data_IF_449569351899
#
_entry.id   IF_449569351899
#
_cell.length_a   1.000
_cell.length_b   1.000
_cell.length_c   1.000
_cell.angle_alpha   90.00
_cell.angle_beta   90.00
_cell.angle_gamma   90.00
#
_symmetry.space_group_name_H-M   'P 1'
#
loop_
_entity.id
_entity.type
_entity.pdbx_description
1 polymer ?
#
# COMPACT_ATOMS: atom_id res chain seq x y z
N UNK A 1 6.09 -0.96 29.17
CA UNK A 1 5.05 -0.38 28.22
C UNK A 1 5.62 0.43 27.49
N UNK A 2 6.00 0.03 25.86
CA UNK A 2 6.43 0.90 24.95
C UNK A 2 5.53 1.66 24.52
N UNK A 3 5.76 2.99 24.51
CA UNK A 3 4.94 4.20 24.43
C UNK A 3 4.97 3.88 22.60
N UNK A 4 3.65 3.81 22.54
CA UNK A 4 3.59 4.12 21.06
C UNK A 4 3.79 5.44 20.74
N UNK A 5 4.33 5.80 19.80
CA UNK A 5 4.51 6.76 19.18
C UNK A 5 3.21 7.70 19.19
N UNK A 6 3.34 9.04 19.66
CA UNK A 6 2.21 9.89 20.01
C UNK A 6 1.70 10.50 18.57
N UNK A 7 0.85 10.24 18.20
CA UNK A 7 0.90 10.94 16.70
C UNK A 7 0.86 10.10 15.21
N UNK A 8 1.20 8.99 15.42
CA UNK A 8 0.75 8.22 13.89
C UNK A 8 -0.80 8.66 13.22
N UNK A 9 -0.63 9.40 12.16
CA UNK A 9 -1.66 9.35 11.50
C UNK A 9 -1.22 8.43 10.32
N UNK A 10 -1.67 7.09 10.00
CA UNK A 10 -1.55 6.44 8.81
C UNK A 10 -2.74 6.45 8.35
N UNK A 11 -1.61 6.38 6.57
CA UNK A 11 -2.66 6.36 5.41
C UNK A 11 -2.77 5.27 4.22
N UNK A 12 -3.23 4.58 4.56
CA UNK A 12 -2.66 2.88 3.82
C UNK A 12 -3.57 2.79 2.29
N UNK A 13 -3.10 2.88 1.37
CA UNK A 13 -2.70 2.08 -0.03
C UNK A 13 -2.50 0.51 -0.25
N UNK A 14 -3.57 0.20 -0.55
CA UNK A 14 -3.35 -1.35 -0.46
C UNK A 14 -4.08 -2.27 -1.91
N UNK A 15 -3.20 -2.53 -2.65
CA UNK A 15 -3.02 -3.55 -3.64
C UNK A 15 -3.77 -4.37 -3.59
N UNK A 16 -4.93 -4.99 -4.45
CA UNK A 16 -5.84 -6.18 -3.75
C UNK A 16 -6.01 -6.50 -5.51
N UNK A 17 -6.27 -8.37 -5.21
CA UNK A 17 -6.50 -9.02 -6.13
C UNK A 17 -7.49 -10.26 -6.27
N UNK A 18 -8.42 -9.91 -6.25
CA UNK A 18 -9.91 -10.69 -6.01
C UNK A 18 -10.28 -11.94 -7.04
N UNK A 19 -9.08 -13.14 -7.50
CA UNK A 19 -9.12 -14.06 -8.16
C UNK A 19 -10.93 -14.60 -8.87
N UNK A 20 -11.36 -14.85 -7.91
CA UNK A 20 -12.59 -15.02 -8.18
C UNK A 20 -13.77 -14.42 -8.25
N UNK A 21 -13.38 -12.68 -8.46
CA UNK A 21 -14.44 -11.84 -8.87
C UNK A 21 -15.18 -11.65 -6.68
N UNK A 22 -14.23 -12.23 -5.87
CA UNK A 22 -14.84 -12.27 -4.22
C UNK A 22 -13.71 -12.42 -3.36
N UNK A 23 -13.73 -10.96 -2.14
CA UNK A 23 -13.10 -11.03 -1.78
C UNK A 23 -12.78 -12.33 -0.82
N UNK A 24 -11.72 -12.66 -1.00
CA UNK A 24 -10.96 -13.46 0.16
C UNK A 24 -10.80 -13.07 1.71
N UNK A 25 -10.86 -14.45 2.36
CA UNK A 25 -10.50 -14.63 3.76
C UNK A 25 -9.46 -14.55 4.17
N UNK A 26 -8.38 -13.95 3.55
CA UNK A 26 -6.92 -13.54 3.67
C UNK A 26 -7.15 -12.15 3.45
N UNK A 27 -7.44 -11.39 2.10
CA UNK A 27 -7.60 -10.20 1.91
C UNK A 27 -9.15 -9.35 3.17
N UNK A 28 -9.87 -10.01 3.25
CA UNK A 28 -10.53 -9.77 4.63
C UNK A 28 -9.60 -9.29 5.80
N UNK A 29 -8.69 -10.23 6.09
CA UNK A 29 -8.39 -10.34 7.39
C UNK A 29 -7.17 -9.44 7.79
N UNK A 30 -6.43 -8.86 6.06
CA UNK A 30 -5.91 -8.01 5.92
C UNK A 30 -6.65 -6.31 6.01
N UNK A 31 -7.80 -6.26 5.52
CA UNK A 31 -8.19 -5.38 5.21
C UNK A 31 -8.68 -4.89 7.03
N UNK A 32 -9.35 -5.65 7.97
CA UNK A 32 -9.42 -5.61 9.26
C UNK A 32 -8.16 -5.05 10.04
N UNK A 33 -7.30 -5.98 9.71
CA UNK A 33 -6.12 -5.39 10.04
C UNK A 33 -5.07 -4.02 10.14
N UNK A 34 -5.50 -3.71 9.13
CA UNK A 34 -4.92 -2.66 8.41
C UNK A 34 -5.71 -1.33 8.92
N UNK A 35 -7.15 -1.24 9.12
CA UNK A 35 -8.18 -0.40 8.80
C UNK A 35 -8.17 0.12 10.59
N UNK A 36 -7.92 -1.34 11.46
CA UNK A 36 -7.43 -0.73 13.31
C UNK A 36 -6.54 0.14 12.95
N UNK A 37 -5.18 0.52 12.19
CA UNK A 37 -3.91 1.02 12.28
C UNK A 37 -3.71 2.62 11.47
N UNK A 38 -5.54 2.41 10.24
CA UNK A 38 -5.10 3.89 9.89
C UNK A 38 -5.77 4.09 9.75
N UNK A 39 -5.72 6.05 9.83
CA UNK A 39 -6.97 6.76 9.98
C UNK A 39 -7.82 6.80 8.49
N UNK A 40 -6.97 5.98 7.69
CA UNK A 40 -7.48 6.35 6.02
C UNK A 40 -6.98 5.11 5.62
N UNK A 41 -7.82 4.09 4.54
CA UNK A 41 -7.37 3.13 3.96
C UNK A 41 -8.45 3.40 2.64
N UNK A 42 -7.03 3.32 1.90
CA UNK A 42 -7.63 3.18 0.04
C UNK A 42 -7.10 1.83 -0.84
N UNK A 43 -8.43 1.23 -0.85
CA UNK A 43 -8.31 -0.72 -1.45
C UNK A 43 -8.67 -0.30 -2.87
N UNK A 44 -7.65 -0.69 -3.99
CA UNK A 44 -7.86 -1.14 -5.11
C UNK A 44 -7.32 -2.24 -5.61
N UNK A 45 -8.20 -2.34 -6.39
CA UNK A 45 -8.42 -3.61 -7.08
C UNK A 45 -8.15 -3.41 -8.71
N UNK A 46 -7.48 -4.25 -9.21
CA UNK A 46 -6.93 -4.74 -10.74
C UNK A 46 -8.13 -5.67 -11.30
N UNK A 47 -9.37 -5.12 -11.22
CA UNK A 47 -10.61 -5.58 -11.42
C UNK A 47 -11.68 -4.83 -11.73
N UNK A 48 -12.55 -5.33 -12.56
CA UNK A 48 -13.89 -4.16 -12.96
C UNK A 48 -14.76 -4.03 -11.67
N UNK A 49 -15.12 -5.42 -11.23
CA UNK A 49 -15.61 -5.56 -10.03
C UNK A 49 -15.30 -6.11 -8.63
N UNK A 50 -15.23 -6.20 -7.99
CA UNK A 50 -15.17 -7.35 -6.90
C UNK A 50 -16.48 -7.52 -5.76
N UNK A 51 -17.04 -8.78 -5.65
CA UNK A 51 -18.36 -8.51 -4.59
C UNK A 51 -18.15 -8.50 -3.26
N UNK A 52 -19.05 -8.00 -2.42
CA UNK A 52 -19.02 -7.66 -1.50
C UNK A 52 -17.72 -6.17 -0.69
N UNK A 53 -17.56 -5.67 -1.33
CA UNK A 53 -16.64 -4.40 -1.42
C UNK A 53 -17.50 -3.17 -0.93
N UNK A 54 -18.79 -3.22 -1.47
CA UNK A 54 -19.76 -1.88 -1.40
C UNK A 54 -20.47 -1.74 0.31
N UNK A 55 -20.59 -2.92 0.72
CA UNK A 55 -21.05 -3.15 2.16
C UNK A 55 -19.75 -2.81 3.17
N UNK A 56 -18.58 -3.49 2.59
CA UNK A 56 -17.42 -2.51 3.71
C UNK A 56 -17.53 -1.29 3.76
N UNK A 57 -17.74 -0.77 2.53
CA UNK A 57 -17.36 0.97 2.30
C UNK A 57 -18.32 1.27 2.78
N UNK A 58 -19.82 0.88 2.95
CA UNK A 58 -21.46 1.38 3.55
C UNK A 58 -20.86 1.41 5.55
N UNK A 59 -20.09 0.73 5.53
CA UNK A 59 -20.17 0.21 7.09
C UNK A 59 -18.66 1.01 7.89
N UNK A 60 -18.24 1.54 6.69
CA UNK A 60 -16.58 2.34 7.72
C UNK A 60 -16.02 3.34 6.57
N UNK A 61 -16.78 4.75 7.36
CA UNK A 61 -16.39 5.78 6.53
C UNK A 61 -15.07 6.30 5.75
N UNK A 62 -13.75 5.33 6.67
CA UNK A 62 -12.63 5.54 6.86
C UNK A 62 -12.00 4.87 5.40
N UNK A 63 -12.88 4.38 4.78
CA UNK A 63 -12.58 3.15 3.70
C UNK A 63 -12.77 3.64 2.00
N UNK A 64 -12.13 3.80 1.76
CA UNK A 64 -12.06 3.87 -0.10
C UNK A 64 -11.92 2.99 -0.66
N UNK A 65 -12.16 2.36 -1.60
CA UNK A 65 -12.40 1.14 -2.65
C UNK A 65 -12.65 2.11 -4.12
N UNK A 66 -11.94 1.47 -4.97
CA UNK A 66 -11.60 1.26 -6.48
C UNK A 66 -11.54 -0.14 -7.04
N UNK A 67 -12.33 0.16 -7.92
CA UNK A 67 -12.25 -1.30 -8.88
C UNK A 67 -11.77 -0.71 -9.92
N UNK A 68 -11.04 -1.26 -10.79
CA UNK A 68 -10.20 -0.70 -11.97
C UNK A 68 -9.11 -1.50 -12.77
N UNK A 69 -9.93 -1.96 -13.64
CA UNK A 69 -8.48 -2.58 -14.38
C UNK A 69 -7.44 -2.52 -15.17
N UNK A 70 -6.41 -2.14 -14.46
CA UNK A 70 -5.08 -1.24 -14.72
C UNK A 70 -4.18 -2.27 -15.63
N UNK A 71 -4.14 -3.51 -14.92
CA UNK A 71 -3.25 -4.41 -15.91
C UNK A 71 -1.70 -3.96 -15.41
N UNK A 72 -1.55 -2.89 -14.70
CA UNK A 72 -0.16 -2.78 -13.72
C UNK A 72 0.30 -3.40 -12.39
N UNK A 73 0.16 -4.50 -12.27
CA UNK A 73 0.14 -5.42 -11.09
C UNK A 73 0.04 -4.51 -10.04
N UNK A 74 0.74 -4.32 -8.91
CA UNK A 74 0.61 -3.33 -7.30
C UNK A 74 0.89 -2.71 -7.58
N UNK A 75 1.87 -1.47 -8.37
CA UNK A 75 2.21 -0.58 -8.79
C UNK A 75 1.45 0.41 -9.22
N UNK A 76 0.06 -0.46 -10.36
CA UNK A 76 -0.62 0.32 -11.31
C UNK A 76 -1.69 1.01 -10.09
N UNK A 77 -2.04 -0.41 -8.43
CA UNK A 77 -2.94 -0.07 -7.96
C UNK A 77 -2.10 1.08 -6.75
N UNK A 78 -1.30 0.78 -6.20
CA UNK A 78 -0.18 2.16 -5.77
C UNK A 78 -0.60 3.73 -6.29
N UNK A 79 0.00 3.46 -8.03
CA UNK A 79 -0.46 5.13 -8.60
C UNK A 79 -1.70 5.65 -8.38
N UNK A 80 -3.16 4.40 -8.41
CA UNK A 80 -4.92 5.20 -8.69
C UNK A 80 -4.72 5.18 -6.75
N UNK A 81 -4.44 4.56 -6.06
CA UNK A 81 -5.02 4.70 -4.67
C UNK A 81 -3.90 6.16 -4.33
N UNK A 82 -2.77 6.34 -4.84
CA UNK A 82 -2.33 7.48 -4.01
C UNK A 82 -2.56 8.80 -4.96
N UNK A 83 -3.32 8.69 -6.09
CA UNK A 83 -4.05 9.70 -6.65
C UNK A 83 -5.06 10.43 -6.15
N UNK A 84 -5.79 9.27 -5.70
CA UNK A 84 -7.44 9.33 -4.60
C UNK A 84 -6.90 9.74 -3.63
N UNK A 85 -5.93 9.63 -2.90
CA UNK A 85 -5.84 9.97 -1.78
C UNK A 85 -5.15 11.20 -1.61
N UNK A 86 -4.80 12.07 -2.61
CA UNK A 86 -4.29 13.27 -3.11
C UNK A 86 -5.22 13.91 -3.67
N UNK A 87 -6.50 13.88 -4.08
CA UNK A 87 -7.44 14.27 -5.08
C UNK A 87 -8.78 14.61 -3.47
N UNK A 88 -9.00 13.16 -2.92
CA UNK A 88 -9.76 13.52 -1.60
C UNK A 88 -8.92 14.20 -0.60
N UNK A 89 -7.90 14.84 -0.81
CA UNK A 89 -7.06 15.46 0.98
C UNK A 89 -6.97 14.26 1.71
N UNK A 90 -6.65 13.24 1.49
CA UNK A 90 -6.63 12.02 2.21
C UNK A 90 -5.57 12.27 3.14
N UNK A 91 -4.44 12.53 2.50
CA UNK A 91 -2.98 12.68 3.13
C UNK A 91 -3.13 13.83 3.71
N UNK A 92 -4.03 14.66 4.10
CA UNK A 92 -3.97 16.05 4.90
C UNK A 92 -3.29 16.07 6.50
N UNK A 93 -2.31 16.13 6.97
CA UNK A 93 -2.14 15.86 8.45
C UNK A 93 -1.44 14.13 8.56
N UNK A 94 -1.51 13.44 7.52
CA UNK A 94 -0.43 12.04 7.30
C UNK A 94 0.66 12.47 8.27
N UNK A 95 1.07 11.21 8.62
CA UNK A 95 2.96 11.21 9.27
C UNK A 95 3.35 10.13 8.38
N UNK A 96 2.95 8.99 7.70
CA UNK A 96 3.29 8.05 6.59
C UNK A 96 2.42 7.49 6.23
N UNK A 97 2.15 6.82 5.10
CA UNK A 97 2.11 6.28 4.52
C UNK A 97 2.53 4.80 3.74
N UNK A 98 1.64 3.98 4.34
CA UNK A 98 1.79 2.50 3.90
C UNK A 98 1.19 2.41 2.56
N UNK A 99 1.93 1.67 1.68
CA UNK A 99 1.89 0.82 0.77
C UNK A 99 1.66 -1.04 0.79
N UNK A 100 0.76 -1.27 0.84
CA UNK A 100 0.84 -3.14 1.10
C UNK A 100 -0.48 -3.58 -0.42
N UNK A 101 0.07 -5.14 -0.58
CA UNK A 101 -0.82 -5.76 -1.42
C UNK A 101 -0.98 -6.82 -0.01
N UNK A 102 -2.00 -8.14 -0.88
CA UNK A 102 -2.95 -9.06 -0.35
C UNK A 102 -1.78 -10.62 -0.94
N UNK A 103 -1.07 -10.54 -1.57
CA UNK A 103 -0.32 -11.12 -1.86
C UNK A 103 0.48 -12.24 -1.05
N UNK A 104 0.30 -11.80 0.50
CA UNK A 104 1.66 -12.32 1.36
C UNK A 104 0.11 -12.76 2.19
N UNK A 105 0.31 -14.48 2.74
CA UNK A 105 -0.56 -14.66 3.99
C UNK A 105 -0.73 -14.32 5.13
N UNK A 106 -1.59 -13.44 5.63
CA UNK A 106 -1.23 -12.65 6.78
C UNK A 106 -2.22 -11.84 7.09
N UNK A 107 -2.11 -10.81 8.19
CA UNK A 107 -1.27 -10.91 9.23
C UNK A 107 -1.36 -12.13 10.36
N UNK A 108 -0.04 -12.19 10.74
CA UNK A 108 -0.91 -13.59 11.76
C UNK A 108 -0.45 -12.90 12.88
N UNK A 109 0.11 -11.59 13.55
CA UNK A 109 0.60 -10.50 14.63
C UNK A 109 -0.34 -9.60 14.19
N UNK A 110 -0.55 -8.36 14.84
CA UNK A 110 -0.52 -7.35 15.61
C UNK A 110 0.51 -6.06 14.60
N UNK A 111 0.22 -5.64 13.54
CA UNK A 111 0.77 -4.87 12.71
C UNK A 111 1.48 -3.40 13.33
N UNK A 112 0.47 -2.97 14.23
CA UNK A 112 1.76 -1.91 15.04
C UNK A 112 2.90 -1.84 15.77
N UNK A 113 3.22 -2.92 16.57
CA UNK A 113 4.22 -3.19 16.91
C UNK A 113 5.51 -3.14 15.76
N UNK A 114 4.97 -3.81 14.46
CA UNK A 114 6.01 -3.54 13.65
C UNK A 114 6.14 -2.52 12.66
N UNK A 115 5.40 -1.72 12.62
CA UNK A 115 5.11 -0.31 12.28
C UNK A 115 6.15 0.55 13.21
N UNK A 116 6.17 0.01 14.47
CA UNK A 116 6.38 1.25 15.34
C UNK A 116 8.23 0.35 15.50
N UNK A 117 8.45 -0.43 15.39
CA UNK A 117 10.01 -1.11 15.15
C UNK A 117 10.32 -0.29 13.70
N UNK A 118 9.90 -0.60 12.55
CA UNK A 118 9.98 0.40 11.32
C UNK A 118 10.80 1.64 11.56
N UNK A 119 9.59 2.50 11.91
CA UNK A 119 10.13 4.16 12.45
C UNK A 119 10.96 4.31 13.58
N UNK A 120 11.58 3.26 13.84
CA UNK A 120 12.87 3.70 14.67
C UNK A 120 14.17 3.26 13.84
N UNK A 121 13.88 2.79 12.88
CA UNK A 121 14.92 2.52 12.19
C UNK A 121 15.51 3.97 11.14
N UNK A 122 16.66 4.32 10.84
CA UNK A 122 17.50 5.54 10.17
C UNK A 122 16.72 5.32 8.58
N UNK A 123 16.13 6.45 7.97
CA UNK A 123 15.65 6.65 7.08
C UNK A 123 14.26 6.99 6.89
N UNK A 124 13.83 7.43 5.71
CA UNK A 124 12.39 7.72 5.40
C UNK A 124 11.71 6.83 5.12
N UNK A 125 11.57 5.63 4.32
CA UNK A 125 11.49 4.63 3.53
C UNK A 125 11.90 3.27 4.41
N UNK A 126 10.85 2.31 4.77
CA UNK A 126 11.18 1.07 4.88
C UNK A 126 10.10 -0.17 4.32
N UNK A 127 10.95 -1.16 4.17
CA UNK A 127 10.68 -2.29 3.83
C UNK A 127 10.55 -3.40 4.91
N UNK A 128 9.01 -4.07 4.82
CA UNK A 128 9.64 -5.06 6.06
C UNK A 128 10.11 -6.36 5.44
N UNK A 129 10.94 -6.26 3.81
CA UNK A 129 11.41 -7.30 3.45
C UNK A 129 12.47 -6.40 2.81
N UNK A 130 13.60 -6.95 2.63
CA UNK A 130 14.55 -6.93 1.24
C UNK A 130 14.88 -8.24 0.76
N UNK A 131 15.09 -7.93 -0.70
CA UNK A 131 15.74 -8.59 -1.44
C UNK A 131 16.81 -8.57 -2.48
N UNK A 132 17.82 -9.63 -2.68
CA UNK A 132 19.18 -9.49 -2.86
C UNK A 132 19.29 -9.97 -4.22
N UNK A 133 17.82 -10.56 -5.15
CA UNK A 133 18.05 -10.80 -6.17
C UNK A 133 18.54 -9.33 -7.30
N UNK A 134 19.14 -9.88 -8.12
CA UNK A 134 19.43 -8.91 -8.89
C UNK A 134 20.52 -7.41 -8.27
N UNK A 135 19.91 -6.63 -7.55
CA UNK A 135 20.44 -5.94 -6.33
C UNK A 135 19.68 -5.84 -4.89
N UNK A 136 20.39 -5.06 -4.46
CA UNK A 136 19.78 -4.90 -3.37
C UNK A 136 18.14 -3.88 -3.00
N UNK A 137 17.13 -4.57 -2.74
CA UNK A 137 15.84 -3.38 -2.72
C UNK A 137 15.00 -4.15 -1.94
N UNK A 138 13.99 -3.51 -1.90
CA UNK A 138 12.73 -3.28 -0.41
C UNK A 138 11.98 -4.26 -1.56
N UNK A 139 10.99 -5.14 -1.05
CA UNK A 139 10.12 -6.04 -1.47
C UNK A 139 8.50 -5.39 -1.44
N UNK A 140 7.84 -4.70 -2.66
CA UNK A 140 6.98 -3.64 -2.74
C UNK A 140 5.59 -4.12 -2.08
N UNK A 141 5.59 -5.50 -1.64
CA UNK A 141 4.11 -6.01 -0.67
C UNK A 141 4.15 -5.22 0.58
N UNK A 142 5.28 -4.20 1.08
CA UNK A 142 4.64 -3.54 2.38
C UNK A 142 5.75 -2.74 2.85
N UNK A 143 5.71 -1.37 2.37
CA UNK A 143 6.69 -0.39 2.33
C UNK A 143 5.85 0.62 3.06
N UNK A 144 6.29 1.18 4.22
CA UNK A 144 6.06 2.69 4.78
C UNK A 144 6.79 3.46 4.75
N UNK A 145 6.34 4.63 4.19
CA UNK A 145 6.88 5.88 3.99
C UNK A 145 6.62 6.76 4.20
N UNK A 146 7.30 7.82 4.96
CA UNK A 146 7.30 8.74 5.57
C UNK A 146 6.40 10.00 4.49
N UNK A 147 5.38 10.48 5.12
CA UNK A 147 4.71 11.44 4.05
C UNK A 147 5.31 12.02 3.41
N UNK A 148 6.26 13.16 3.84
CA UNK A 148 6.67 14.18 2.98
C UNK A 148 7.69 14.16 2.27
N UNK A 149 8.45 12.72 2.00
CA UNK A 149 8.93 11.79 1.31
C UNK A 149 7.99 11.20 -0.23
N UNK A 150 6.66 11.26 -0.07
CA UNK A 150 5.87 10.76 -0.78
C UNK A 150 4.93 11.91 -1.58
N UNK A 151 5.37 13.26 -1.25
CA UNK A 151 5.47 14.13 -1.86
C UNK A 151 6.46 14.85 -2.40
N UNK A 152 7.46 13.91 -2.52
CA UNK A 152 8.51 14.32 -3.46
C UNK A 152 8.67 14.11 -4.51
N UNK A 153 8.81 15.34 -5.54
CA UNK A 153 8.66 15.58 -7.23
C UNK A 153 9.06 14.35 -7.59
N UNK A 154 9.76 13.66 -7.25
CA UNK A 154 10.58 12.51 -8.20
C UNK A 154 10.16 11.36 -7.80
N UNK A 155 9.35 11.34 -6.22
CA UNK A 155 8.32 10.10 -5.56
C UNK A 155 7.02 9.93 -6.92
N UNK A 156 6.46 11.01 -6.86
CA UNK A 156 5.14 11.71 -7.50
C UNK A 156 5.36 11.53 -8.74
N UNK A 157 6.05 11.64 -9.63
CA UNK A 157 6.69 11.46 -11.01
C UNK A 157 7.03 9.83 -11.05
N UNK A 158 7.31 9.35 -10.25
CA UNK A 158 7.64 7.63 -10.17
C UNK A 158 6.29 7.26 -10.72
N UNK A 159 5.39 7.10 -9.01
CA UNK A 159 4.18 6.72 -9.66
C UNK A 159 3.22 7.27 -10.44
N UNK A 160 3.32 8.24 -11.03
CA UNK A 160 2.52 8.84 -12.09
C UNK A 160 2.90 8.31 -13.60
N UNK A 161 4.23 8.01 -13.76
CA UNK A 161 5.34 7.23 -14.75
C UNK A 161 4.38 5.62 -14.82
N UNK A 162 4.04 5.28 -13.58
CA UNK A 162 3.62 3.53 -14.03
C UNK A 162 2.66 3.40 -14.74
N UNK A 163 3.10 2.07 -15.92
CA UNK A 163 2.33 1.95 -16.91
C UNK A 163 2.22 0.24 -17.01
N UNK A 164 1.08 -0.40 -17.29
CA UNK A 164 1.21 -1.74 -17.65
C UNK A 164 2.84 -1.99 -18.13
N UNK A 165 3.05 -3.53 -17.79
CA UNK A 165 4.29 -3.96 -18.13
C UNK A 165 3.49 -5.93 -18.62
N UNK A 166 4.54 -5.95 -19.56
CA UNK A 166 4.42 -7.37 -20.59
C UNK A 166 4.41 -8.45 -19.52
N UNK A 167 4.93 -8.39 -18.32
CA UNK A 167 5.51 -9.18 -17.36
C UNK A 167 5.25 -8.74 -15.96
N UNK A 168 5.21 -9.83 -15.18
CA UNK A 168 6.20 -9.66 -13.43
C UNK A 168 7.20 -9.59 -13.48
N UNK A 169 7.99 -9.87 -14.25
CA UNK A 169 9.36 -9.61 -14.59
C UNK A 169 9.98 -8.04 -14.63
N UNK A 170 9.29 -7.70 -15.99
CA UNK A 170 9.78 -6.51 -16.27
C UNK A 170 8.53 -5.04 -15.31
N UNK A 171 7.78 -5.86 -14.19
CA UNK A 171 7.18 -4.94 -13.31
C UNK A 171 8.28 -4.75 -12.16
N UNK A 172 9.11 -5.74 -12.04
CA UNK A 172 10.04 -6.30 -10.38
C UNK A 172 11.25 -5.12 -11.21
N UNK A 173 11.36 -5.28 -12.05
CA UNK A 173 12.64 -4.69 -13.14
C UNK A 173 12.15 -2.75 -13.18
N UNK A 174 11.29 -2.55 -13.27
CA UNK A 174 10.88 -1.19 -13.44
C UNK A 174 10.48 -0.53 -12.61
N UNK A 175 9.75 -1.34 -11.50
CA UNK A 175 9.36 -0.64 -10.13
C UNK A 175 10.03 -1.17 -8.81
N UNK A 176 9.83 -2.74 -8.87
CA UNK A 176 10.60 -2.65 -7.40
C UNK A 176 12.09 -2.08 -7.46
N UNK A 177 13.03 -2.50 -7.97
CA UNK A 177 14.26 -2.05 -8.41
C UNK A 177 14.26 -0.47 -8.80
N UNK A 178 13.28 -0.07 -9.29
CA UNK A 178 13.18 1.72 -9.68
C UNK A 178 13.16 2.39 -8.46
N UNK A 179 11.74 2.18 -7.63
CA UNK A 179 11.84 2.70 -6.48
C UNK A 179 12.94 2.29 -5.11
N UNK A 180 13.50 1.42 -5.50
CA UNK A 180 14.82 1.45 -4.58
C UNK A 180 16.17 2.05 -4.95
N UNK A 181 15.78 2.85 -6.10
CA UNK A 181 17.44 3.19 -6.20
C UNK A 181 17.08 5.12 -6.27
N UNK A 182 15.55 5.23 -6.18
CA UNK A 182 14.92 6.86 -5.73
C UNK A 182 15.73 7.33 -4.77
#
# INVERSE_FOLDING_TARGET
MTDALPNKRLVTVMAGYARDGTLSAITRRWIRALRQLSTQLVLVFDQDQVDGLEELVEQDPGLVCLCKRHRAYDFGSYQLGLRIAREQQLLDGATHVLLCNDSVVGPFRDLGPILDAMVQQPGPVWGLTDCQLYTPHLQSYFLLVEQAVMQHHKLVEFFESVIPQASRHDVIQAYELGFSCL
#
